data_IF_638722864666
#
_entry.id   IF_638722864666
#
_cell.length_a   1.000
_cell.length_b   1.000
_cell.length_c   1.000
_cell.angle_alpha   90.00
_cell.angle_beta   90.00
_cell.angle_gamma   90.00
#
_symmetry.space_group_name_H-M   'P 1'
#
loop_
_entity.id
_entity.type
_entity.pdbx_description
1 polymer ?
#
# COMPACT_ATOMS: atom_id res chain seq x y z
N UNK A 1 12.43 -69.86 -3.97
CA UNK A 1 12.87 -68.45 -3.06
C UNK A 1 11.90 -67.28 -3.61
N UNK A 2 10.88 -67.46 -2.68
CA UNK A 2 9.25 -66.92 -2.58
C UNK A 2 8.91 -65.63 -3.51
N UNK A 3 8.55 -65.81 -4.14
CA UNK A 3 7.91 -64.50 -4.81
C UNK A 3 6.80 -63.79 -4.12
N UNK A 4 6.64 -64.07 -2.80
CA UNK A 4 6.37 -63.51 -1.82
C UNK A 4 6.92 -62.46 -0.92
N UNK A 5 8.28 -62.92 -0.94
CA UNK A 5 8.94 -61.93 -0.45
C UNK A 5 9.71 -60.74 -1.51
N UNK A 6 9.58 -61.42 -2.48
CA UNK A 6 9.84 -59.90 -3.42
C UNK A 6 8.72 -59.10 -3.83
N UNK A 7 7.39 -59.24 -3.94
CA UNK A 7 6.09 -58.15 -3.80
C UNK A 7 6.33 -57.23 -2.35
N UNK A 8 6.65 -58.01 -0.76
CA UNK A 8 6.88 -56.98 0.19
C UNK A 8 7.87 -55.87 0.01
N UNK A 9 9.22 -56.34 -0.82
CA UNK A 9 10.39 -55.25 -1.10
C UNK A 9 9.80 -54.05 -2.03
N UNK A 10 8.36 -53.95 -2.66
CA UNK A 10 8.17 -53.32 -3.32
C UNK A 10 7.02 -52.41 -2.83
N UNK A 11 6.22 -52.83 -1.77
CA UNK A 11 5.74 -52.39 -1.27
C UNK A 11 6.15 -51.03 -0.31
N UNK A 12 7.44 -51.64 0.12
CA UNK A 12 7.91 -51.20 1.13
C UNK A 12 8.55 -49.37 0.70
N UNK A 13 8.79 -49.60 -0.45
CA UNK A 13 9.51 -48.09 -1.23
C UNK A 13 8.85 -47.79 -1.58
N UNK A 14 7.68 -47.30 -1.87
CA UNK A 14 6.19 -46.76 -2.02
C UNK A 14 5.88 -45.94 -0.97
N UNK A 15 6.49 -46.05 0.70
CA UNK A 15 5.86 -45.32 1.76
C UNK A 15 6.87 -44.33 2.06
N UNK A 16 8.20 -44.22 1.13
CA UNK A 16 9.20 -43.41 1.86
C UNK A 16 8.89 -42.15 0.42
N UNK A 17 8.03 -41.77 -0.24
CA UNK A 17 8.07 -40.71 -1.16
C UNK A 17 6.79 -39.83 -0.93
N UNK A 18 6.79 -39.61 0.09
CA UNK A 18 6.02 -37.93 1.08
C UNK A 18 7.72 -37.60 1.24
N UNK A 19 7.67 -36.61 -0.32
CA UNK A 19 8.15 -35.14 0.48
C UNK A 19 7.32 -33.98 1.72
N UNK A 20 7.86 -34.10 2.43
CA UNK A 20 7.05 -33.15 3.56
C UNK A 20 7.20 -31.83 2.53
N UNK A 21 6.43 -31.80 1.61
CA UNK A 21 6.04 -30.10 1.28
C UNK A 21 6.10 -29.73 2.23
N UNK A 22 7.29 -28.65 2.88
CA UNK A 22 7.17 -27.71 3.75
C UNK A 22 6.54 -26.84 3.11
N UNK A 23 4.79 -26.99 3.57
CA UNK A 23 4.16 -25.93 3.35
C UNK A 23 4.64 -24.71 4.21
N UNK A 24 5.31 -23.87 3.15
CA UNK A 24 6.06 -22.77 3.15
C UNK A 24 4.57 -21.90 3.49
N UNK A 25 3.88 -21.94 5.10
CA UNK A 25 2.99 -20.77 5.25
C UNK A 25 3.05 -19.35 4.58
N UNK A 26 1.85 -19.16 3.95
CA UNK A 26 1.56 -18.07 3.29
C UNK A 26 3.15 -17.02 3.84
N UNK A 27 4.18 -16.69 2.75
CA UNK A 27 4.56 -15.92 2.89
C UNK A 27 4.43 -14.75 2.94
N UNK A 28 3.97 -14.12 4.13
CA UNK A 28 2.73 -12.89 3.98
C UNK A 28 3.96 -11.56 3.00
N UNK A 29 3.47 -11.95 1.95
CA UNK A 29 4.17 -10.54 1.62
C UNK A 29 3.88 -9.34 1.73
N UNK A 30 4.20 -9.01 2.99
CA UNK A 30 4.30 -7.75 3.82
C UNK A 30 5.52 -7.44 3.43
N UNK A 31 6.06 -6.12 3.29
CA UNK A 31 7.16 -5.72 3.16
C UNK A 31 7.91 -6.12 4.78
N UNK A 32 9.34 -6.40 4.21
CA UNK A 32 9.87 -6.01 5.66
C UNK A 32 9.99 -4.88 6.63
N UNK A 33 9.92 -3.89 5.70
CA UNK A 33 9.69 -2.46 6.44
C UNK A 33 8.42 -1.90 6.24
N UNK A 34 7.54 -1.94 6.98
CA UNK A 34 5.85 -1.30 6.66
C UNK A 34 5.98 0.04 6.82
N UNK A 35 5.33 0.71 5.99
CA UNK A 35 5.18 2.05 5.58
C UNK A 35 3.54 1.91 6.15
N UNK A 36 3.73 2.99 7.28
CA UNK A 36 2.34 3.48 7.90
C UNK A 36 2.18 5.18 7.26
N UNK A 37 0.53 5.61 7.87
CA UNK A 37 0.51 7.08 7.49
C UNK A 37 0.34 7.52 8.95
N UNK A 38 1.24 8.48 9.18
CA UNK A 38 1.30 8.74 10.71
C UNK A 38 0.21 9.98 11.09
N UNK A 39 -0.64 10.46 10.16
CA UNK A 39 -1.33 11.31 10.28
C UNK A 39 -2.83 11.21 10.44
N UNK A 40 -3.28 9.80 10.63
CA UNK A 40 -4.51 8.95 10.07
C UNK A 40 -5.64 10.04 11.22
N UNK A 41 -6.59 9.85 10.31
CA UNK A 41 -8.18 10.91 11.39
C UNK A 41 -8.52 9.59 11.69
N UNK A 42 -8.48 8.47 10.84
CA UNK A 42 -9.14 7.30 11.41
C UNK A 42 -9.08 6.46 10.43
N UNK A 43 -9.66 4.69 10.86
CA UNK A 43 -9.78 3.66 9.92
C UNK A 43 -10.61 2.95 9.62
N UNK A 44 -10.86 3.37 8.30
CA UNK A 44 -12.44 3.02 7.56
C UNK A 44 -12.14 1.47 6.75
N UNK A 45 -12.73 0.70 6.90
CA UNK A 45 -13.10 -0.99 6.71
C UNK A 45 -11.15 -0.83 6.64
N UNK A 46 -10.42 -0.93 7.53
CA UNK A 46 -9.01 -1.59 7.42
C UNK A 46 -8.40 -0.25 6.40
N UNK A 47 -8.95 0.76 6.36
CA UNK A 47 -7.82 1.95 5.97
C UNK A 47 -7.74 2.61 5.71
N UNK A 48 -6.46 3.32 5.78
CA UNK A 48 -5.72 4.30 7.03
C UNK A 48 -6.45 5.65 6.25
N UNK A 49 -7.02 6.51 6.74
CA UNK A 49 -7.91 7.77 6.67
C UNK A 49 -7.49 9.01 6.96
N UNK A 50 -6.78 10.59 5.96
CA UNK A 50 -7.26 11.44 6.65
C UNK A 50 -8.12 12.35 6.03
N UNK A 51 -8.19 13.56 6.82
CA UNK A 51 -9.04 14.29 6.45
C UNK A 51 -8.35 15.96 6.01
N UNK A 52 -9.88 16.70 5.42
CA UNK A 52 -9.51 18.14 4.85
C UNK A 52 -10.92 18.41 5.10
N UNK A 53 -11.04 19.82 4.60
CA UNK A 53 -12.05 20.99 4.89
C UNK A 53 -12.09 21.61 3.55
N UNK A 54 -13.41 21.53 2.92
CA UNK A 54 -13.73 22.39 2.23
C UNK A 54 -13.67 24.02 2.97
N UNK A 55 -14.64 24.08 3.83
CA UNK A 55 -14.21 25.75 4.29
C UNK A 55 -13.07 26.17 5.01
N UNK A 56 -12.38 25.12 5.52
CA UNK A 56 -10.55 25.32 5.71
C UNK A 56 -9.55 25.26 4.55
N UNK A 57 -10.00 25.52 3.27
CA UNK A 57 -9.76 25.72 2.13
C UNK A 57 -8.84 24.57 1.38
N UNK A 58 -9.34 22.95 1.62
CA UNK A 58 -9.39 21.83 0.72
C UNK A 58 -7.68 21.32 0.93
N UNK A 59 -7.03 21.42 2.10
CA UNK A 59 -5.62 21.30 2.17
C UNK A 59 -5.97 19.93 2.46
N UNK A 60 -5.05 18.80 1.45
CA UNK A 60 -4.77 17.66 1.83
C UNK A 60 -3.35 17.38 2.06
N UNK A 61 -2.93 16.86 3.82
CA UNK A 61 -1.58 16.14 4.20
C UNK A 61 -1.66 14.78 4.07
N UNK A 62 -1.30 13.95 3.66
CA UNK A 62 -0.44 12.23 3.90
C UNK A 62 1.15 12.34 4.38
N UNK A 63 1.27 11.83 5.28
CA UNK A 63 2.06 11.57 5.65
C UNK A 63 2.77 10.53 6.34
N UNK A 64 3.58 9.46 5.40
CA UNK A 64 4.21 8.23 5.37
C UNK A 64 5.17 8.23 6.14
N UNK A 65 5.31 7.18 7.13
CA UNK A 65 6.79 6.72 8.17
C UNK A 65 7.00 5.30 7.98
N UNK A 66 8.25 5.17 7.95
CA UNK A 66 9.06 3.59 8.27
C UNK A 66 9.49 3.80 9.64
N UNK A 67 9.54 2.50 10.71
CA UNK A 67 10.05 2.55 12.46
C UNK A 67 11.25 3.16 11.95
N UNK A 68 11.30 4.07 12.98
CA UNK A 68 12.66 4.44 13.47
C UNK A 68 13.76 3.30 13.76
N UNK A 69 13.74 2.13 14.47
CA UNK A 69 14.40 1.12 14.38
C UNK A 69 14.74 0.19 12.75
N UNK A 70 13.73 -0.01 12.12
CA UNK A 70 14.30 -0.25 10.83
C UNK A 70 15.84 -0.16 10.68
N UNK A 71 16.24 0.83 10.52
CA UNK A 71 17.97 1.10 10.23
C UNK A 71 17.98 1.91 8.43
N UNK A 72 16.77 2.55 8.48
CA UNK A 72 16.63 2.51 7.05
C UNK A 72 15.67 3.96 7.17
N UNK A 73 15.76 5.00 6.24
CA UNK A 73 15.64 5.99 5.25
C UNK A 73 14.47 6.08 4.19
N UNK A 74 13.38 7.10 4.38
CA UNK A 74 12.96 6.77 3.13
C UNK A 74 13.65 7.51 1.89
N UNK A 75 14.17 7.60 1.08
CA UNK A 75 14.46 8.39 -0.14
C UNK A 75 13.07 9.20 -0.51
N UNK A 76 12.09 8.74 -1.20
CA UNK A 76 11.50 9.43 -2.10
C UNK A 76 9.69 8.62 -1.96
N UNK A 77 8.58 9.41 -2.34
CA UNK A 77 7.69 8.88 -2.52
C UNK A 77 8.29 9.26 -4.12
N UNK A 78 8.16 8.12 -4.79
CA UNK A 78 8.56 8.07 -6.25
C UNK A 78 7.54 8.13 -7.41
N UNK A 79 6.48 7.67 -7.45
CA UNK A 79 5.22 7.79 -7.52
C UNK A 79 3.62 7.88 -7.01
N UNK A 80 3.53 8.55 -7.11
CA UNK A 80 1.86 8.86 -6.37
C UNK A 80 0.67 8.85 -8.05
N UNK A 81 -0.81 8.08 -7.07
CA UNK A 81 -1.69 7.58 -8.33
C UNK A 81 -2.96 7.67 -7.84
N UNK A 82 -4.05 7.64 -8.11
CA UNK A 82 -5.17 7.73 -7.82
C UNK A 82 -5.77 6.40 -8.63
N UNK A 83 -6.14 5.48 -7.07
CA UNK A 83 -6.77 3.61 -7.05
C UNK A 83 -8.38 4.03 -6.74
N UNK A 84 -9.09 3.17 -7.48
CA UNK A 84 -10.54 3.21 -7.18
C UNK A 84 -11.07 2.39 -5.98
N UNK A 85 -9.73 1.06 -5.66
CA UNK A 85 -10.00 0.50 -4.38
C UNK A 85 -8.33 0.53 -3.68
N UNK A 86 -7.98 0.12 -2.09
CA UNK A 86 -7.11 0.42 -1.49
C UNK A 86 -5.55 -0.41 -1.67
N UNK A 87 -6.13 -1.50 -2.98
CA UNK A 87 -4.94 -2.05 -3.44
C UNK A 87 -4.62 -2.27 -4.58
N UNK A 88 -4.98 -1.28 -5.12
CA UNK A 88 -4.62 -0.99 -7.12
C UNK A 88 -3.43 -0.11 -7.16
N UNK A 89 -2.55 -1.15 -6.88
CA UNK A 89 -1.32 -0.63 -6.66
C UNK A 89 -0.75 -0.49 -8.64
N UNK A 90 -1.37 -0.96 -9.61
CA UNK A 90 -0.94 -1.12 -11.02
C UNK A 90 -1.27 0.72 -11.19
N UNK A 91 -1.68 1.64 -10.82
CA UNK A 91 -2.03 2.85 -10.87
C UNK A 91 -0.38 3.34 -10.34
N UNK A 92 0.34 2.99 -9.54
CA UNK A 92 1.20 3.32 -9.50
C UNK A 92 2.85 2.45 -10.05
N UNK A 93 2.71 1.58 -10.66
CA UNK A 93 3.06 0.48 -11.01
C UNK A 93 3.73 1.16 -12.51
N UNK A 94 3.09 1.88 -13.23
CA UNK A 94 3.16 2.74 -14.61
C UNK A 94 3.82 4.08 -14.44
N UNK A 95 4.69 4.70 -15.16
CA UNK A 95 4.95 5.60 -15.40
C UNK A 95 4.05 7.01 -15.88
N UNK A 96 3.08 6.45 -16.11
CA UNK A 96 1.77 7.19 -17.11
C UNK A 96 0.54 7.64 -15.76
N UNK A 97 0.13 8.91 -16.55
CA UNK A 97 -1.27 8.94 -15.74
C UNK A 97 -0.71 9.31 -13.68
N UNK A 98 -0.10 9.43 -13.41
CA UNK A 98 0.56 9.53 -12.08
C UNK A 98 -0.15 11.18 -11.43
N UNK A 99 0.08 11.19 -10.32
CA UNK A 99 -0.50 12.36 -9.60
C UNK A 99 0.43 12.96 -9.78
N UNK A 100 1.72 12.54 -9.20
CA UNK A 100 2.90 13.82 -8.74
C UNK A 100 3.52 13.90 -9.80
N UNK A 101 4.32 15.28 -10.57
CA UNK A 101 4.69 15.57 -11.71
C UNK A 101 6.41 14.94 -11.36
N UNK A 102 6.64 14.67 -10.13
CA UNK A 102 8.10 14.72 -9.63
C UNK A 102 8.45 14.04 -8.66
N UNK A 103 9.24 12.73 -7.99
CA UNK A 103 9.48 12.10 -6.90
C UNK A 103 9.14 13.61 -5.83
N UNK A 104 8.96 12.91 -4.88
CA UNK A 104 8.86 14.23 -3.34
C UNK A 104 10.02 13.45 -2.71
N UNK A 105 10.80 13.89 -2.03
CA UNK A 105 12.01 13.67 -1.52
C UNK A 105 11.83 13.85 0.45
N UNK A 106 12.34 12.63 0.59
CA UNK A 106 11.59 11.93 1.80
C UNK A 106 12.91 12.97 2.65
N UNK A 107 12.43 12.59 4.14
CA UNK A 107 12.89 13.44 5.52
C UNK A 107 13.43 12.24 6.27
N UNK A 108 13.94 11.37 6.70
CA UNK A 108 14.58 10.79 7.36
C UNK A 108 13.48 9.24 7.48
N UNK A 109 13.02 8.81 8.37
CA UNK A 109 11.93 8.23 8.59
C UNK A 109 10.64 8.47 7.83
N UNK A 110 10.38 9.34 7.70
CA UNK A 110 9.28 10.04 7.02
C UNK A 110 9.31 10.85 5.30
N UNK A 111 7.79 10.94 4.51
CA UNK A 111 7.83 11.53 3.61
C UNK A 111 6.05 12.28 3.86
N UNK A 112 6.27 13.29 3.17
CA UNK A 112 4.77 14.14 3.04
C UNK A 112 4.13 14.60 1.63
N UNK A 113 3.44 13.94 1.23
CA UNK A 113 2.30 14.48 0.38
C UNK A 113 1.33 15.55 0.76
N UNK A 114 1.77 16.93 -0.17
CA UNK A 114 0.90 18.10 0.44
C UNK A 114 0.27 18.48 -1.23
N UNK A 115 -1.25 18.65 -0.90
CA UNK A 115 -1.78 18.60 -2.24
C UNK A 115 -3.36 19.48 -1.51
N UNK A 116 -4.26 19.10 -2.63
CA UNK A 116 -5.62 20.21 -2.67
C UNK A 116 -6.87 19.49 -2.67
N UNK A 117 -8.00 19.69 -2.74
CA UNK A 117 -9.27 19.51 -3.24
C UNK A 117 -9.05 19.69 -4.67
N UNK A 118 -8.72 21.14 -4.75
CA UNK A 118 -8.86 21.74 -6.31
C UNK A 118 -7.90 21.16 -6.94
N UNK A 119 -6.35 20.66 -6.19
CA UNK A 119 -5.48 19.77 -7.81
C UNK A 119 -6.28 18.50 -7.75
N UNK A 120 -6.73 17.74 -6.28
CA UNK A 120 -7.76 16.40 -7.01
C UNK A 120 -8.61 16.65 -8.11
N UNK A 121 -9.25 17.53 -8.05
CA UNK A 121 -10.06 17.72 -9.03
C UNK A 121 -9.49 17.74 -10.59
N UNK A 122 -8.82 19.16 -10.65
CA UNK A 122 -7.97 19.37 -11.65
C UNK A 122 -7.14 17.83 -12.45
N UNK A 123 -6.50 17.40 -11.27
CA UNK A 123 -6.01 15.84 -11.85
C UNK A 123 -6.87 14.53 -12.08
N UNK A 124 -7.99 14.41 -11.33
CA UNK A 124 -9.21 13.37 -11.46
C UNK A 124 -10.37 13.83 -12.31
N UNK A 125 -10.35 14.97 -13.07
CA UNK A 125 -11.77 15.57 -13.03
C UNK A 125 -12.95 15.27 -12.67
N UNK A 126 -12.33 14.90 -10.90
CA UNK A 126 -13.76 14.37 -10.19
C UNK A 126 -14.22 15.64 -9.40
N UNK A 127 -15.26 16.30 -9.56
CA UNK A 127 -15.90 17.55 -8.67
C UNK A 127 -16.02 16.63 -6.97
N UNK A 128 -15.49 17.88 -6.21
CA UNK A 128 -15.64 17.32 -4.59
C UNK A 128 -16.77 18.25 -4.26
N UNK A 129 -17.97 18.09 -3.84
CA UNK A 129 -18.89 18.26 -3.34
C UNK A 129 -18.91 17.81 -1.69
N UNK A 130 -19.09 19.43 -0.66
CA UNK A 130 -18.99 18.68 0.66
C UNK A 130 -20.55 18.28 0.86
N UNK A 131 -21.05 17.21 0.93
CA UNK A 131 -21.87 16.37 1.07
C UNK A 131 -22.14 16.77 2.43
N UNK A 132 -22.91 17.42 3.75
CA UNK A 132 -23.15 16.82 4.74
C UNK A 132 -23.50 16.10 5.26
N UNK A 133 -22.69 14.87 5.02
CA UNK A 133 -23.58 13.82 5.62
C UNK A 133 -22.24 12.63 6.10
N UNK A 134 -22.04 12.12 6.80
CA UNK A 134 -20.84 11.77 7.61
C UNK A 134 -20.36 10.75 6.74
N UNK A 135 -20.16 10.51 5.23
CA UNK A 135 -19.66 9.59 4.53
C UNK A 135 -19.48 10.40 3.22
N UNK A 136 -18.72 11.56 3.52
CA UNK A 136 -17.96 12.31 2.41
C UNK A 136 -16.51 11.87 2.33
N UNK A 137 -16.38 11.21 1.55
CA UNK A 137 -15.15 10.28 1.23
C UNK A 137 -14.83 10.80 -0.39
N UNK A 138 -13.53 10.91 -0.48
CA UNK A 138 -12.88 10.95 -1.87
C UNK A 138 -12.86 9.87 -2.79
N UNK A 139 -13.61 9.53 -4.04
CA UNK A 139 -13.99 8.55 -4.61
C UNK A 139 -12.83 7.85 -5.22
N UNK A 140 -11.79 8.18 -4.95
CA UNK A 140 -10.53 7.60 -5.86
C UNK A 140 -9.60 7.58 -4.11
N UNK A 141 -9.04 7.08 -3.92
CA UNK A 141 -7.71 6.42 -2.83
C UNK A 141 -6.11 6.95 -3.71
N UNK A 142 -5.55 7.64 -2.69
CA UNK A 142 -3.95 8.06 -3.15
C UNK A 142 -2.79 6.31 -2.67
N UNK A 143 -2.37 5.67 -3.58
CA UNK A 143 -1.37 4.78 -3.71
C UNK A 143 -0.42 5.73 -4.09
N UNK A 144 0.65 5.07 -3.50
CA UNK A 144 1.99 5.79 -3.36
C UNK A 144 2.76 4.14 -3.64
N UNK A 145 3.94 4.49 -4.35
CA UNK A 145 5.54 4.11 -4.70
C UNK A 145 6.01 4.73 -4.08
N UNK A 146 7.03 4.27 -2.32
CA UNK A 146 8.06 4.68 -1.80
C UNK A 146 8.95 4.06 -2.22
N UNK A 147 10.47 4.81 -1.93
CA UNK A 147 11.63 4.00 -2.84
C UNK A 147 12.38 5.11 -1.23
N UNK A 148 13.12 3.29 -0.40
CA UNK A 148 14.44 3.47 0.51
C UNK A 148 15.47 4.09 0.10
N UNK A 149 16.40 3.91 0.96
CA UNK A 149 17.53 4.60 0.34
C UNK A 149 18.40 3.59 -0.13
N UNK A 150 18.27 1.93 0.06
CA UNK A 150 18.64 1.09 -0.04
C UNK A 150 18.33 0.84 -1.82
N UNK A 151 16.95 1.31 -2.47
CA UNK A 151 16.80 1.36 -3.92
C UNK A 151 15.72 0.38 -3.80
N UNK A 152 15.03 -0.20 -2.49
CA UNK A 152 14.12 -1.03 -2.24
C UNK A 152 12.67 -0.45 -2.11
N UNK A 153 11.81 -1.08 -2.86
CA UNK A 153 10.55 0.19 -3.49
C UNK A 153 9.55 -0.73 -2.52
N UNK A 154 8.24 -0.06 -2.28
CA UNK A 154 7.40 -0.77 -1.34
C UNK A 154 5.49 -0.03 -1.68
N UNK A 155 5.04 -0.47 -2.01
CA UNK A 155 3.81 -0.11 -1.90
C UNK A 155 2.88 -0.39 -0.65
N UNK A 156 2.19 0.79 0.25
CA UNK A 156 2.14 0.49 1.22
C UNK A 156 0.29 0.81 0.64
N UNK A 157 -0.62 0.19 1.74
CA UNK A 157 -2.40 0.10 1.91
C UNK A 157 -2.22 2.00 0.96
N UNK A 158 -3.57 1.92 0.18
CA UNK A 158 -3.63 3.35 -0.22
C UNK A 158 -4.79 4.06 0.70
N UNK A 159 -4.16 5.05 0.13
CA UNK A 159 -4.86 6.28 1.74
C UNK A 159 -6.30 6.81 0.82
N UNK A 160 -7.21 6.69 2.34
CA UNK A 160 -8.75 7.69 1.69
C UNK A 160 -8.37 8.76 2.13
N UNK A 161 -9.22 9.94 2.08
CA UNK A 161 -9.49 11.07 2.58
C UNK A 161 -11.06 11.12 2.48
N UNK A 162 -11.16 12.07 3.92
CA UNK A 162 -12.58 12.15 4.30
C UNK A 162 -12.33 13.98 4.57
N UNK A 163 -13.59 14.08 3.85
CA UNK A 163 -13.97 15.84 3.45
C UNK A 163 -14.91 16.27 4.11
N UNK A 164 -14.88 16.82 5.03
CA UNK A 164 -15.55 17.92 6.08
C UNK A 164 -16.12 19.17 5.53
N UNK A 165 -17.49 19.55 5.97
CA UNK A 165 -18.00 20.54 5.21
C UNK A 165 -17.04 22.13 5.36
#
# INVERSE_FOLDING_TARGET
MNKILLACLFASASLLSCKKEEFNGTKTNLPAIPVTVSNVFGMYNGVPTVSTSLTGGGAITITLNIPVGSGRTIKEITRVGLGTVPTNFKVVETSTGLYNAAPIAGNGTSVTLTTSLAEFTAKSGINVTASGTATSFLSRYFMFLVTLDNGEQIFPVGVRVYVAA
#
